data_IF_098825256406
#
_entry.id   IF_098825256406
#
_cell.length_a   1.000
_cell.length_b   1.000
_cell.length_c   1.000
_cell.angle_alpha   90.00
_cell.angle_beta   90.00
_cell.angle_gamma   90.00
#
_symmetry.space_group_name_H-M   'P 1'
#
loop_
_entity.id
_entity.type
_entity.pdbx_description
1 polymer ?
#
# COMPACT_ATOMS: atom_id res chain seq x y z
N UNK A 1 8.42 -28.79 -4.73
CA UNK A 1 8.87 -28.53 -3.33
C UNK A 1 10.27 -27.68 -2.75
N UNK A 2 10.44 -27.04 -4.14
CA UNK A 2 11.87 -26.04 -3.74
C UNK A 2 12.15 -24.75 -4.02
N UNK A 3 11.13 -24.66 -4.87
CA UNK A 3 11.11 -22.74 -5.89
C UNK A 3 10.44 -22.03 -5.29
N UNK A 4 9.78 -21.67 -3.88
CA UNK A 4 9.33 -20.87 -2.83
C UNK A 4 10.78 -20.56 -1.77
N UNK A 5 11.68 -21.29 -1.53
CA UNK A 5 12.72 -20.67 -1.21
C UNK A 5 13.96 -19.88 -1.85
N UNK A 6 13.44 -20.07 -2.82
CA UNK A 6 14.94 -19.41 -3.99
C UNK A 6 14.36 -17.33 -3.41
N UNK A 7 13.20 -17.38 -3.66
CA UNK A 7 13.27 -15.67 -3.35
C UNK A 7 13.36 -14.96 -2.11
N UNK A 8 13.43 -16.02 -0.71
CA UNK A 8 13.63 -15.36 0.18
C UNK A 8 15.36 -15.36 0.79
N UNK A 9 15.66 -15.99 0.23
CA UNK A 9 17.40 -16.14 0.04
C UNK A 9 17.85 -14.79 -1.21
N UNK A 10 17.59 -14.20 -1.88
CA UNK A 10 17.46 -13.10 -3.04
C UNK A 10 17.07 -12.25 -2.62
N UNK A 11 16.72 -12.27 -1.13
CA UNK A 11 16.46 -10.12 -0.51
C UNK A 11 17.57 -10.25 0.50
N UNK A 12 18.50 -11.10 0.43
CA UNK A 12 19.06 -10.80 1.75
C UNK A 12 20.71 -10.21 1.68
N UNK A 13 20.58 -10.26 -0.07
CA UNK A 13 22.48 -10.09 -0.77
C UNK A 13 22.13 -8.90 -1.66
N UNK A 14 20.56 -8.16 -1.82
CA UNK A 14 20.87 -6.79 -2.36
C UNK A 14 21.02 -5.92 -1.91
N UNK A 15 22.78 -5.84 -1.99
CA UNK A 15 23.78 -4.56 -1.71
C UNK A 15 23.21 -4.37 -3.49
N UNK A 16 22.52 -3.44 -3.36
CA UNK A 16 22.04 -1.88 -4.35
C UNK A 16 23.21 -1.87 -5.37
N UNK A 17 23.72 -2.29 -6.57
CA UNK A 17 24.78 -1.94 -7.05
C UNK A 17 23.50 -0.94 -8.22
N UNK A 18 23.62 0.62 -8.07
CA UNK A 18 23.96 1.86 -8.61
C UNK A 18 24.85 1.54 -9.64
N UNK A 19 24.99 0.92 -10.89
CA UNK A 19 26.32 1.39 -11.47
C UNK A 19 26.25 2.85 -12.09
N UNK A 20 27.40 3.40 -11.37
CA UNK A 20 26.96 4.89 -12.02
C UNK A 20 27.40 4.93 -14.09
N UNK A 21 25.87 5.42 -13.80
CA UNK A 21 25.84 5.86 -15.36
C UNK A 21 26.37 6.86 -15.71
N UNK A 22 27.05 7.20 -16.61
CA UNK A 22 27.53 8.52 -17.20
C UNK A 22 26.46 9.61 -17.24
N UNK A 23 26.80 11.22 -16.90
CA UNK A 23 25.33 11.93 -17.19
C UNK A 23 25.11 11.85 -18.92
N UNK A 24 25.79 11.07 -19.80
CA UNK A 24 25.17 11.17 -21.10
C UNK A 24 24.41 10.27 -20.93
N UNK A 25 24.46 9.27 -20.89
CA UNK A 25 23.20 7.88 -20.68
C UNK A 25 21.82 8.15 -20.25
N UNK A 26 22.23 9.08 -18.96
CA UNK A 26 21.03 10.08 -18.37
C UNK A 26 20.11 10.68 -19.09
N UNK A 27 21.03 11.59 -20.19
CA UNK A 27 20.55 12.78 -21.00
C UNK A 27 19.42 11.91 -22.08
N UNK A 28 20.17 11.02 -23.13
CA UNK A 28 19.92 10.00 -23.70
C UNK A 28 18.76 9.33 -23.58
N UNK A 29 18.44 8.56 -22.30
CA UNK A 29 17.08 8.34 -21.84
C UNK A 29 16.02 9.28 -21.88
N UNK A 30 16.44 10.57 -21.24
CA UNK A 30 15.35 11.87 -21.08
C UNK A 30 14.96 12.07 -22.40
N UNK A 31 15.82 12.10 -23.57
CA UNK A 31 15.54 12.20 -24.42
C UNK A 31 14.84 10.96 -25.43
N UNK A 32 15.12 9.86 -25.29
CA UNK A 32 13.93 8.55 -25.90
C UNK A 32 12.83 8.84 -25.16
N UNK A 33 12.48 8.82 -23.40
CA UNK A 33 11.23 8.42 -22.95
C UNK A 33 10.50 10.38 -23.42
N UNK A 34 11.17 11.27 -23.57
CA UNK A 34 10.87 12.41 -23.97
C UNK A 34 9.98 12.28 -25.12
N UNK A 35 10.55 11.47 -26.41
CA UNK A 35 9.68 11.40 -27.19
C UNK A 35 8.71 10.34 -27.94
N UNK A 36 9.36 9.59 -26.91
CA UNK A 36 7.99 8.10 -26.64
C UNK A 36 6.47 9.04 -26.08
N UNK A 37 6.22 10.16 -25.34
CA UNK A 37 5.93 10.24 -24.49
C UNK A 37 4.87 11.56 -25.30
N UNK A 38 5.27 11.86 -26.62
CA UNK A 38 4.85 13.11 -27.20
C UNK A 38 2.73 12.50 -27.91
N UNK A 39 3.15 11.49 -28.27
CA UNK A 39 1.91 10.99 -28.65
C UNK A 39 0.73 10.76 -27.45
N UNK A 40 0.77 10.56 -26.10
CA UNK A 40 0.17 10.02 -25.40
C UNK A 40 -1.27 10.60 -24.55
N UNK A 41 -1.66 12.17 -25.28
CA UNK A 41 -2.49 13.02 -24.80
C UNK A 41 -3.74 12.37 -24.81
N UNK A 42 -4.40 11.31 -25.11
CA UNK A 42 -5.60 10.85 -25.01
C UNK A 42 -5.85 9.74 -24.39
N UNK A 43 -4.85 8.99 -23.09
CA UNK A 43 -5.33 8.42 -22.26
C UNK A 43 -5.70 8.46 -20.80
N UNK A 44 -6.70 8.27 -20.37
CA UNK A 44 -7.03 8.37 -19.14
C UNK A 44 -6.41 9.19 -18.26
N UNK A 45 -6.11 10.39 -17.82
CA UNK A 45 -5.45 11.43 -17.38
C UNK A 45 -5.61 11.35 -15.89
N UNK A 46 -6.45 11.20 -15.35
CA UNK A 46 -6.04 11.55 -13.77
C UNK A 46 -5.08 10.54 -12.49
N UNK A 47 -5.74 8.66 -12.94
CA UNK A 47 -4.84 8.07 -12.13
C UNK A 47 -3.49 7.93 -12.64
N UNK A 48 -3.21 8.27 -14.15
CA UNK A 48 -0.86 9.07 -13.98
C UNK A 48 -0.73 9.15 -13.51
N UNK A 49 -1.44 10.27 -13.27
CA UNK A 49 -0.97 11.94 -13.08
C UNK A 49 -0.40 11.64 -11.94
N UNK A 50 -1.46 10.74 -10.76
CA UNK A 50 -0.80 10.52 -9.20
C UNK A 50 0.57 9.72 -9.14
N UNK A 51 0.78 8.71 -10.11
CA UNK A 51 1.86 7.74 -9.95
C UNK A 51 2.62 8.54 -10.67
N UNK A 52 2.76 9.50 -11.31
CA UNK A 52 3.96 10.08 -11.98
C UNK A 52 4.22 11.49 -11.41
N UNK A 53 3.34 12.09 -10.17
CA UNK A 53 3.79 12.97 -9.57
C UNK A 53 4.74 12.68 -7.52
N UNK A 54 4.23 11.59 -7.72
CA UNK A 54 4.82 10.81 -6.15
C UNK A 54 6.31 10.40 -7.18
N UNK A 55 6.44 9.72 -8.70
CA UNK A 55 7.65 9.66 -9.13
C UNK A 55 8.24 11.04 -9.04
N UNK A 56 8.06 12.11 -9.59
CA UNK A 56 8.68 13.42 -9.88
C UNK A 56 8.97 14.04 -9.09
N UNK A 57 8.00 14.20 -7.81
CA UNK A 57 8.24 14.29 -6.50
C UNK A 57 9.66 14.40 -5.67
N UNK A 58 10.32 12.81 -5.78
CA UNK A 58 10.77 12.06 -5.42
C UNK A 58 12.28 12.29 -6.34
N UNK A 59 11.83 11.96 -7.03
CA UNK A 59 13.30 12.26 -8.40
C UNK A 59 13.47 13.62 -8.11
N UNK A 60 12.87 14.68 -8.21
CA UNK A 60 13.35 16.22 -7.80
C UNK A 60 13.27 16.59 -6.67
N UNK A 61 13.35 15.89 -5.59
CA UNK A 61 13.60 15.33 -3.85
C UNK A 61 15.11 14.99 -4.57
N UNK A 62 15.94 13.91 -5.12
CA UNK A 62 16.72 13.34 -5.50
C UNK A 62 17.64 14.58 -6.16
N UNK A 63 17.42 14.90 -7.48
CA UNK A 63 18.27 15.80 -8.01
C UNK A 63 18.17 17.17 -7.34
N UNK A 64 17.94 17.73 -6.35
CA UNK A 64 18.41 18.67 -5.28
C UNK A 64 19.50 18.14 -4.66
N UNK A 65 19.41 17.28 -3.86
CA UNK A 65 20.29 16.63 -3.18
C UNK A 65 20.84 14.88 -3.71
N UNK A 66 22.33 15.21 -3.76
CA UNK A 66 22.67 14.18 -4.07
C UNK A 66 22.58 13.33 -2.89
N UNK A 67 21.58 11.93 -2.50
CA UNK A 67 20.85 11.46 -1.19
C UNK A 67 20.71 12.43 -0.50
N UNK A 68 18.88 11.98 -0.66
CA UNK A 68 18.33 12.56 0.29
C UNK A 68 18.18 11.90 1.46
N UNK A 69 18.16 12.72 2.63
CA UNK A 69 17.98 12.62 4.04
C UNK A 69 16.67 12.06 4.01
N UNK A 70 15.87 11.61 3.19
CA UNK A 70 14.64 11.39 3.29
C UNK A 70 14.64 10.42 4.58
N UNK A 71 13.87 10.57 5.64
CA UNK A 71 13.70 9.55 7.10
C UNK A 71 12.11 9.91 7.17
N UNK A 72 11.94 8.74 7.67
CA UNK A 72 10.22 7.83 7.74
C UNK A 72 10.20 8.00 9.60
N UNK A 73 8.83 8.08 9.65
CA UNK A 73 8.77 7.49 11.34
C UNK A 73 7.29 6.53 11.05
N UNK A 74 7.45 5.16 11.87
CA UNK A 74 6.76 4.45 11.95
C UNK A 74 5.15 5.15 12.30
N UNK A 75 4.07 5.16 12.10
CA UNK A 75 3.42 5.45 12.54
C UNK A 75 2.04 4.36 13.53
N UNK A 76 2.59 3.03 13.16
CA UNK A 76 1.74 2.14 13.64
C UNK A 76 2.26 0.67 13.08
N UNK A 77 2.73 -0.11 14.31
CA UNK A 77 3.11 -1.50 14.09
C UNK A 77 2.40 -2.67 15.13
N UNK A 78 2.52 -3.67 14.57
CA UNK A 78 1.92 -4.77 15.03
C UNK A 78 2.63 -5.79 14.49
N UNK A 79 2.71 -6.77 15.75
CA UNK A 79 3.30 -8.71 15.22
C UNK A 79 1.61 -9.44 15.23
N UNK A 80 1.65 -10.08 14.33
CA UNK A 80 1.01 -11.44 14.61
C UNK A 80 1.82 -12.83 14.86
N UNK A 81 1.01 -13.40 16.08
CA UNK A 81 1.38 -14.69 16.24
C UNK A 81 0.90 -16.17 15.00
N UNK A 82 0.95 -15.50 13.87
CA UNK A 82 0.05 -16.84 12.82
C UNK A 82 0.70 -15.77 11.55
N UNK A 83 0.58 -16.69 10.69
CA UNK A 83 1.16 -16.31 9.00
C UNK A 83 -0.32 -15.79 8.43
N UNK A 84 -0.59 -14.55 8.12
CA UNK A 84 -1.63 -13.96 7.32
C UNK A 84 -1.16 -14.78 5.79
N UNK A 85 -2.39 -14.46 5.14
CA UNK A 85 -2.45 -15.66 3.70
C UNK A 85 -2.37 -14.33 2.62
N UNK A 86 -1.72 -12.93 3.31
CA UNK A 86 -1.91 -11.63 2.31
C UNK A 86 -0.21 -11.01 2.29
N UNK A 87 0.24 -10.71 1.12
CA UNK A 87 1.47 -10.39 1.44
C UNK A 87 1.68 -8.75 0.87
N UNK A 88 1.61 -7.56 1.12
CA UNK A 88 1.60 -6.17 0.67
C UNK A 88 2.66 -5.61 0.65
N UNK A 89 3.33 -4.51 0.08
CA UNK A 89 3.73 -3.68 0.24
C UNK A 89 2.83 -2.53 -0.81
N UNK A 90 2.50 -1.22 -0.31
CA UNK A 90 1.62 -0.14 -1.38
C UNK A 90 1.49 1.47 -0.51
N UNK A 91 2.19 2.09 -1.53
CA UNK A 91 1.87 3.77 -1.19
C UNK A 91 0.17 3.86 -1.43
N UNK A 92 0.02 5.01 -0.55
CA UNK A 92 -1.90 5.40 -0.35
C UNK A 92 -1.54 6.74 -0.06
N UNK A 93 -2.83 7.47 -0.12
CA UNK A 93 -3.41 8.48 0.37
C UNK A 93 -4.31 8.17 0.71
N UNK A 94 -5.04 8.89 1.95
CA UNK A 94 -6.33 9.21 2.37
C UNK A 94 -6.70 10.71 2.87
N UNK A 95 -8.21 10.69 2.17
CA UNK A 95 -8.82 11.77 2.50
C UNK A 95 -9.51 12.68 3.84
N UNK A 96 -9.64 11.54 4.42
CA UNK A 96 -10.26 11.25 5.70
C UNK A 96 -9.81 10.25 6.61
N UNK A 97 -9.55 10.57 7.76
CA UNK A 97 -9.07 9.73 9.11
C UNK A 97 -10.66 8.80 9.50
N UNK A 98 -10.15 8.24 10.67
CA UNK A 98 -10.94 6.59 10.97
C UNK A 98 -12.95 7.71 11.31
N UNK A 99 -12.33 8.90 11.86
CA UNK A 99 -13.80 9.56 12.56
C UNK A 99 -13.90 10.51 11.18
N UNK A 100 -13.57 10.39 10.49
CA UNK A 100 -15.00 11.02 8.88
C UNK A 100 -14.12 12.46 9.09
N UNK A 101 -12.82 13.14 9.65
CA UNK A 101 -12.03 14.38 9.28
C UNK A 101 -11.13 14.49 8.45
N UNK A 102 -11.07 15.34 7.83
CA UNK A 102 -10.37 15.67 6.43
C UNK A 102 -9.11 15.98 6.75
N UNK A 103 -8.10 14.89 6.44
CA UNK A 103 -6.82 14.80 7.15
C UNK A 103 -6.10 15.99 5.99
N UNK A 104 -6.39 16.44 4.83
CA UNK A 104 -5.85 17.49 3.57
C UNK A 104 -6.65 18.69 4.37
N UNK A 105 -7.51 18.91 5.02
CA UNK A 105 -7.56 20.20 5.17
C UNK A 105 -8.52 20.78 4.28
N UNK A 106 -8.72 20.36 3.14
CA UNK A 106 -9.23 21.14 1.88
C UNK A 106 -8.30 21.36 0.81
N UNK A 107 -6.86 20.84 1.14
CA UNK A 107 -5.57 20.88 0.08
C UNK A 107 -5.52 19.86 -1.44
N UNK A 108 -6.85 18.95 -1.14
CA UNK A 108 -7.02 18.11 -1.85
C UNK A 108 -6.72 18.17 -3.49
N UNK A 109 -6.56 19.14 -3.87
CA UNK A 109 -6.31 19.66 -5.32
C UNK A 109 -4.87 20.11 -5.86
N UNK A 110 -4.13 20.20 -4.63
CA UNK A 110 -2.94 20.44 -5.23
C UNK A 110 -1.79 19.12 -4.90
N UNK A 111 -1.38 19.01 -5.92
CA UNK A 111 -0.50 17.64 -5.46
C UNK A 111 0.58 17.44 -4.89
N UNK A 112 1.15 18.69 -4.79
CA UNK A 112 2.58 18.69 -4.10
C UNK A 112 2.04 18.88 -2.63
N UNK A 113 1.18 19.25 -2.27
CA UNK A 113 0.44 18.90 -1.32
C UNK A 113 -0.04 18.17 -0.56
N UNK A 114 -0.06 16.82 -1.57
CA UNK A 114 -0.61 15.27 -0.88
C UNK A 114 0.70 14.31 -0.31
N UNK A 115 0.15 14.06 0.59
CA UNK A 115 0.92 13.23 1.73
C UNK A 115 0.46 12.08 1.55
N UNK A 116 1.42 10.97 1.74
CA UNK A 116 1.51 9.55 1.90
C UNK A 116 1.66 8.86 2.74
N UNK A 117 0.76 7.99 3.09
CA UNK A 117 1.17 6.58 3.80
C UNK A 117 1.52 5.06 3.19
N UNK A 118 2.72 4.82 3.25
CA UNK A 118 3.14 3.23 2.97
C UNK A 118 2.43 2.53 4.26
N UNK A 119 1.91 1.24 3.57
CA UNK A 119 1.27 -0.17 3.70
C UNK A 119 2.23 -1.18 3.93
N UNK A 120 2.56 -1.81 4.86
CA UNK A 120 3.32 -3.00 4.65
C UNK A 120 2.49 -4.52 5.51
N UNK A 121 2.11 -5.42 4.99
CA UNK A 121 1.80 -6.57 5.10
C UNK A 121 2.62 -7.89 4.99
N UNK A 122 3.39 -8.12 6.01
CA UNK A 122 4.51 -9.36 5.40
C UNK A 122 4.35 -10.44 6.37
N UNK A 123 3.53 -11.51 5.59
CA UNK A 123 3.49 -12.81 5.92
C UNK A 123 5.23 -13.79 6.22
N UNK A 124 5.17 -13.68 7.56
CA UNK A 124 6.61 -14.67 7.57
C UNK A 124 6.69 -15.95 8.32
N UNK A 125 7.72 -16.88 8.24
CA UNK A 125 7.49 -18.64 8.33
C UNK A 125 6.21 -18.67 8.91
N UNK A 126 6.17 -18.14 10.69
CA UNK A 126 5.39 -18.70 11.60
C UNK A 126 4.92 -17.32 12.38
N UNK A 127 5.18 -16.26 11.89
CA UNK A 127 4.23 -14.18 12.07
C UNK A 127 4.10 -13.93 11.06
N UNK A 128 3.10 -12.51 11.20
CA UNK A 128 3.27 -11.88 10.33
C UNK A 128 3.61 -10.55 10.77
N UNK A 129 4.04 -9.44 10.52
CA UNK A 129 4.73 -8.45 10.59
C UNK A 129 3.49 -7.28 9.84
N UNK A 130 2.49 -6.40 10.61
CA UNK A 130 2.16 -5.12 9.62
C UNK A 130 2.49 -3.65 10.37
N UNK A 131 2.93 -3.31 9.15
CA UNK A 131 3.04 -1.72 10.18
C UNK A 131 3.07 -0.72 9.01
N UNK A 132 2.49 0.58 9.63
CA UNK A 132 1.99 1.64 8.26
C UNK A 132 3.40 2.89 9.27
N UNK A 133 4.30 3.73 7.87
CA UNK A 133 4.96 4.86 8.05
C UNK A 133 4.96 5.75 6.85
N UNK A 134 5.30 7.00 7.29
CA UNK A 134 5.15 7.91 6.64
C UNK A 134 6.58 8.97 6.88
N UNK A 135 6.73 9.55 5.79
CA UNK A 135 7.97 11.12 6.14
C UNK A 135 7.84 11.10 7.23
N UNK A 136 8.95 11.55 7.73
CA UNK A 136 9.25 12.18 9.59
C UNK A 136 8.36 13.43 9.31
N UNK A 137 8.45 14.67 8.43
CA UNK A 137 8.15 15.51 8.94
C UNK A 137 6.35 15.30 8.67
N UNK A 138 5.52 14.30 8.14
CA UNK A 138 4.34 14.13 7.60
C UNK A 138 3.37 14.38 8.80
N UNK A 139 3.11 15.05 9.59
CA UNK A 139 2.20 15.25 10.77
C UNK A 139 0.47 14.92 10.61
N UNK A 140 0.03 14.41 9.22
CA UNK A 140 -1.65 14.81 8.62
C UNK A 140 -1.76 13.47 9.58
N UNK A 141 -0.97 12.42 9.09
CA UNK A 141 -1.44 11.30 10.12
C UNK A 141 -1.60 10.69 11.23
N UNK A 142 -0.81 11.82 11.81
CA UNK A 142 -0.51 11.57 13.59
C UNK A 142 -2.15 11.45 14.09
N UNK A 143 -3.31 11.81 13.56
CA UNK A 143 -4.39 11.62 13.80
C UNK A 143 -5.01 10.39 14.03
N UNK A 144 -5.08 9.65 12.46
CA UNK A 144 -5.27 8.51 12.22
C UNK A 144 -4.29 7.27 12.60
N UNK A 145 -3.14 7.45 12.84
CA UNK A 145 -2.17 6.68 13.91
C UNK A 145 -2.96 6.29 15.03
N UNK A 146 -3.37 7.12 15.97
CA UNK A 146 -4.10 7.61 17.36
C UNK A 146 -5.14 7.08 17.18
N UNK A 147 -6.21 7.38 16.37
CA UNK A 147 -7.38 6.53 16.54
C UNK A 147 -7.40 5.06 16.19
N UNK A 148 -6.40 4.81 15.36
CA UNK A 148 -6.31 3.16 14.61
C UNK A 148 -5.87 2.74 16.05
N UNK A 149 -4.87 2.97 16.96
CA UNK A 149 -4.17 2.50 18.03
C UNK A 149 -5.16 1.95 19.30
N UNK A 150 -6.39 3.18 19.14
CA UNK A 150 -7.18 3.22 20.02
C UNK A 150 -8.29 2.35 20.25
N UNK A 151 -8.60 1.22 18.98
CA UNK A 151 -9.41 -0.13 18.53
C UNK A 151 -8.82 -1.22 19.43
N UNK A 152 -9.18 -1.72 19.59
CA UNK A 152 -8.89 -3.49 19.84
C UNK A 152 -8.02 -3.96 18.46
N UNK A 153 -7.26 -4.98 19.09
CA UNK A 153 -6.94 -5.63 17.67
C UNK A 153 -7.48 -6.16 16.48
N UNK A 154 -8.15 -6.94 17.30
CA UNK A 154 -9.49 -7.33 15.79
C UNK A 154 -9.88 -6.58 14.80
N UNK A 155 -10.63 -5.08 15.45
CA UNK A 155 -10.65 -4.08 15.03
C UNK A 155 -10.12 -3.03 14.24
N UNK A 156 -8.77 -3.08 14.60
CA UNK A 156 -7.40 -2.39 14.07
C UNK A 156 -7.18 -3.29 12.92
N UNK A 157 -7.22 -4.46 12.83
CA UNK A 157 -7.11 -6.10 11.35
C UNK A 157 -8.03 -5.66 10.48
N UNK A 158 -9.18 -5.46 10.81
CA UNK A 158 -10.46 -5.24 10.46
C UNK A 158 -10.34 -3.67 9.25
N UNK A 159 -10.34 -2.87 9.48
CA UNK A 159 -9.82 -1.59 9.27
C UNK A 159 -8.86 -1.67 8.30
N UNK A 160 -7.45 -1.76 8.97
CA UNK A 160 -6.37 -2.21 7.86
C UNK A 160 -6.89 -2.64 6.56
N UNK A 161 -7.43 -4.14 6.99
CA UNK A 161 -7.73 -5.18 5.83
C UNK A 161 -9.06 -4.28 4.58
N UNK A 162 -9.74 -3.92 5.78
CA UNK A 162 -10.91 -2.61 4.39
C UNK A 162 -9.50 -1.97 3.60
N UNK A 163 -9.34 -1.05 4.47
CA UNK A 163 -8.41 -0.18 3.31
C UNK A 163 -7.38 -0.69 2.20
N UNK A 164 -7.21 -1.71 2.90
CA UNK A 164 -6.18 -2.50 1.95
C UNK A 164 -6.71 -2.63 0.43
N UNK A 165 -8.68 -3.27 0.34
CA UNK A 165 -9.29 -3.67 -0.46
C UNK A 165 -9.48 -2.64 -1.28
N UNK A 166 -10.30 -1.59 -0.33
CA UNK A 166 -10.94 -0.51 -0.63
C UNK A 166 -9.96 0.51 -1.21
N UNK A 167 -8.43 0.31 -0.96
CA UNK A 167 -8.03 1.50 -1.96
C UNK A 167 -7.30 1.02 -3.03
N UNK A 168 -7.04 -0.53 -3.42
CA UNK A 168 -5.97 -1.02 -4.02
C UNK A 168 -6.47 -2.39 -5.00
N UNK A 169 -5.53 -2.20 -5.85
CA UNK A 169 -6.40 -3.45 -6.68
C UNK A 169 -5.18 -4.70 -6.98
N UNK A 170 -3.91 -4.33 -6.57
CA UNK A 170 -2.50 -5.06 -6.47
C UNK A 170 -2.10 -6.04 -5.39
N UNK A 171 -2.84 -6.86 -5.04
CA UNK A 171 -2.02 -7.43 -4.03
C UNK A 171 -1.81 -9.25 -4.12
N UNK A 172 -1.34 -9.36 -3.74
CA UNK A 172 -0.53 -11.08 -3.57
C UNK A 172 -1.26 -12.03 -2.36
N UNK A 173 -2.15 -13.23 -2.51
CA UNK A 173 -2.67 -13.86 -1.49
C UNK A 173 -2.24 -15.31 -1.93
N UNK A 174 -2.09 -15.99 -0.25
CA UNK A 174 -1.95 -17.29 -0.77
C UNK A 174 -2.90 -18.04 -1.68
N UNK A 175 -2.33 -19.18 -2.43
CA UNK A 175 -3.36 -20.27 -3.00
C UNK A 175 -3.87 -21.04 -2.42
N UNK A 176 -3.91 -20.90 -0.96
CA UNK A 176 -4.35 -21.69 -0.49
C UNK A 176 -6.26 -20.56 -0.03
N UNK A 177 -6.34 -19.44 -0.43
CA UNK A 177 -7.11 -18.77 -0.49
C UNK A 177 -8.33 -19.67 -1.72
N UNK A 178 -10.06 -20.26 -1.49
CA UNK A 178 -10.42 -20.36 -2.18
C UNK A 178 -11.21 -19.50 -2.88
N UNK A 179 -11.67 -20.42 -3.85
CA UNK A 179 -12.66 -19.17 -5.17
C UNK A 179 -13.68 -18.78 -4.48
N UNK A 180 -14.38 -19.30 -3.07
CA UNK A 180 -15.43 -18.16 -2.87
C UNK A 180 -15.48 -16.84 -2.28
N UNK A 181 -13.76 -17.01 -1.20
CA UNK A 181 -13.27 -16.09 -0.66
C UNK A 181 -13.28 -14.69 -1.98
N UNK A 182 -12.29 -15.81 -3.03
CA UNK A 182 -12.03 -14.70 -4.23
C UNK A 182 -12.48 -13.97 -4.78
N UNK A 183 -13.79 -14.73 -5.11
CA UNK A 183 -14.94 -14.21 -5.92
C UNK A 183 -15.62 -13.38 -4.91
N UNK A 184 -15.46 -13.60 -3.43
CA UNK A 184 -16.44 -11.91 -2.85
C UNK A 184 -15.50 -11.09 -2.77
N UNK A 185 -13.69 -11.01 -2.46
CA UNK A 185 -13.06 -10.18 -2.92
C UNK A 185 -13.24 -9.31 -3.97
N UNK A 186 -13.27 -10.21 -4.86
CA UNK A 186 -13.33 -9.26 -6.50
C UNK A 186 -14.97 -8.45 -6.88
N UNK A 187 -15.77 -9.38 -6.10
CA UNK A 187 -17.21 -8.12 -6.34
C UNK A 187 -17.24 -7.34 -5.34
N UNK A 188 -16.54 -7.25 -4.32
CA UNK A 188 -16.54 -6.58 -3.48
C UNK A 188 -15.76 -4.80 -3.84
N UNK A 189 -14.31 -5.39 -4.26
CA UNK A 189 -13.42 -4.60 -5.03
C UNK A 189 -14.53 -4.06 -6.21
N UNK A 190 -14.99 -4.18 -6.65
CA UNK A 190 -16.37 -3.95 -8.30
C UNK A 190 -17.05 -3.13 -7.66
N UNK A 191 -17.59 -3.42 -6.73
CA UNK A 191 -18.61 -2.28 -5.81
C UNK A 191 -18.09 -1.31 -5.04
N UNK A 192 -16.93 -1.25 -4.89
CA UNK A 192 -15.86 -0.01 -3.82
C UNK A 192 -16.07 0.96 -5.27
N UNK A 193 -15.59 0.88 -6.68
CA UNK A 193 -15.95 1.79 -7.61
C UNK A 193 -16.99 2.88 -7.77
N UNK A 194 -17.82 2.30 -7.08
CA UNK A 194 -19.02 3.00 -7.00
C UNK A 194 -19.23 3.58 -6.17
N UNK A 195 -19.32 2.97 -4.81
CA UNK A 195 -20.00 3.21 -3.39
C UNK A 195 -19.36 4.19 -2.66
N UNK A 196 -17.73 4.48 -2.83
CA UNK A 196 -17.12 4.87 -1.50
C UNK A 196 -17.86 6.33 -1.68
N UNK A 197 -18.16 6.66 -0.26
CA UNK A 197 -18.65 8.00 0.08
C UNK A 197 -17.52 8.82 0.07
N UNK A 198 -16.78 9.49 -0.83
CA UNK A 198 -15.98 10.35 -0.76
C UNK A 198 -15.72 11.31 0.40
N UNK A 199 -16.42 11.50 1.47
CA UNK A 199 -16.54 11.40 2.85
C UNK A 199 -15.89 11.02 3.97
N UNK A 200 -16.02 9.30 3.88
CA UNK A 200 -15.54 8.48 4.96
C UNK A 200 -14.38 7.70 4.39
N UNK A 201 -13.54 7.44 5.45
CA UNK A 201 -12.28 6.33 5.17
C UNK A 201 -12.68 5.07 5.38
N UNK A 202 -13.83 4.77 6.42
CA UNK A 202 -14.26 3.30 6.35
C UNK A 202 -16.06 3.45 6.11
N UNK A 203 -16.39 2.50 5.40
CA UNK A 203 -17.93 2.69 4.97
C UNK A 203 -17.90 1.18 6.28
N UNK A 204 -18.56 0.99 7.54
CA UNK A 204 -18.73 -0.19 7.87
C UNK A 204 -20.07 -1.08 7.86
N UNK A 205 -20.51 -0.86 6.67
CA UNK A 205 -21.90 -1.94 6.40
C UNK A 205 -20.76 -3.06 5.44
N UNK A 206 -20.04 -2.21 4.27
CA UNK A 206 -18.76 -2.95 3.35
C UNK A 206 -18.21 -3.66 4.16
N UNK A 207 -17.24 -3.05 5.38
CA UNK A 207 -16.46 -3.65 6.35
C UNK A 207 -16.58 -4.74 6.87
N UNK A 208 -18.06 -5.00 6.95
CA UNK A 208 -18.29 -6.39 8.01
C UNK A 208 -18.46 -7.67 6.67
N UNK A 209 -19.01 -6.82 5.21
CA UNK A 209 -18.78 -8.30 4.00
C UNK A 209 -17.96 -8.82 3.39
N UNK A 210 -16.32 -7.72 3.77
CA UNK A 210 -15.30 -8.13 3.58
C UNK A 210 -14.48 -9.10 3.99
N UNK A 211 -13.95 -10.49 3.68
CA UNK A 211 -12.94 -11.56 4.42
C UNK A 211 -11.93 -10.71 5.20
N UNK A 212 -11.80 -10.77 6.35
CA UNK A 212 -10.73 -10.51 7.25
C UNK A 212 -9.63 -10.95 7.29
N UNK A 213 -8.74 -11.07 6.08
CA UNK A 213 -7.54 -11.78 5.87
C UNK A 213 -6.51 -11.59 6.69
N UNK A 214 -6.45 -10.55 7.59
CA UNK A 214 -5.18 -10.36 8.91
C UNK A 214 -6.05 -11.17 10.06
N UNK A 215 -6.75 -11.47 9.98
CA UNK A 215 -7.16 -12.11 10.83
C UNK A 215 -6.97 -13.43 11.28
N UNK A 216 -7.10 -13.99 12.73
CA UNK A 216 -6.51 -15.70 12.73
C UNK A 216 -7.33 -16.36 11.88
N UNK A 217 -8.61 -16.06 11.87
CA UNK A 217 -9.34 -17.49 11.16
C UNK A 217 -8.63 -17.39 10.17
N UNK A 218 -8.25 -16.51 9.07
CA UNK A 218 -7.66 -16.66 7.97
C UNK A 218 -6.44 -17.03 7.23
N UNK A 219 -5.46 -17.22 9.00
CA UNK A 219 -4.50 -18.00 8.91
C UNK A 219 -3.84 -19.10 8.04
N UNK A 220 -2.57 -19.05 7.24
CA UNK A 220 -2.26 -20.00 6.47
C UNK A 220 -2.58 -21.11 7.44
N UNK A 221 -2.23 -21.68 8.54
CA UNK A 221 -2.46 -22.81 9.24
C UNK A 221 -4.14 -23.40 9.27
N UNK A 222 -4.81 -22.19 9.39
CA UNK A 222 -6.50 -22.91 9.22
C UNK A 222 -6.66 -22.93 7.92
N UNK A 223 -6.51 -22.11 6.98
CA UNK A 223 -6.61 -22.62 5.63
C UNK A 223 -6.07 -23.66 4.93
N UNK A 224 -4.97 -24.09 5.50
CA UNK A 224 -4.51 -26.07 5.51
C UNK A 224 -5.46 -26.40 6.10
N UNK A 225 -6.28 -26.48 7.17
CA UNK A 225 -7.27 -27.25 7.67
C UNK A 225 -8.44 -27.69 6.91
N UNK A 226 -9.00 -26.46 6.38
CA UNK A 226 -10.00 -26.65 5.46
C UNK A 226 -9.97 -27.04 4.27
N UNK A 227 -8.84 -27.42 4.13
CA UNK A 227 -8.31 -27.95 2.38
C UNK A 227 -7.89 -29.27 2.89
N UNK A 228 -7.87 -30.19 3.63
CA UNK A 228 -7.81 -31.30 3.59
C UNK A 228 -8.63 -32.16 4.38
#
# INVERSE_FOLDING_TARGET
>A
MRDIYIGMKKIQNLEFYFPEKSLGEINKLKEEYSEKFKDFKNWNTEIEQYDNSYIMRNFLKDKNNFISNIKYKMGYHISLDYCVPLALQILTEFLWDLEGKDICNGRKQIPEEREYIQICVFPLENKSEIFMFVEENNVLYDNFFKQLKDFSKEEQLKRINYIIFAFNEDYYYSPLINCKIEKKLKNIASEFKVKVDKQKLIDESLMKEIPNLLSKEYSIENLKKENI
#
